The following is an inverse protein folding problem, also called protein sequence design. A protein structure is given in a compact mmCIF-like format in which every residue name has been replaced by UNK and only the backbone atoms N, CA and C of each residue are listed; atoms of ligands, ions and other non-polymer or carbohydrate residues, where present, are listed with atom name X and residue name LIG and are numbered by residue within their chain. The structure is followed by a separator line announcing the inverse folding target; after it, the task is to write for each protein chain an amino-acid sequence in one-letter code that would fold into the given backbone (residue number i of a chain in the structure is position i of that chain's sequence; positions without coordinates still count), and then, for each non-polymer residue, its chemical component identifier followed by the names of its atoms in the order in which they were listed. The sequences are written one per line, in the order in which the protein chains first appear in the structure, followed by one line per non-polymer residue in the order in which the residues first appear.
data_IF_261505305329
#
_entry.id   IF_261505305329
#
_cell.length_a   1.000
_cell.length_b   1.000
_cell.length_c   1.000
_cell.angle_alpha   90.00
_cell.angle_beta   90.00
_cell.angle_gamma   90.00
#
_symmetry.space_group_name_H-M   'P 1'
#
loop_
_entity.id
_entity.type
_entity.pdbx_description
1 polymer ?
#
# COMPACT_ATOMS: atom_id res chain seq x y z
N UNK A 1 -9.96 -17.89 -5.21
CA UNK A 1 -9.95 -16.80 -6.11
C UNK A 1 -10.46 -15.54 -6.29
N UNK A 2 -11.21 -15.20 -4.94
CA UNK A 2 -11.88 -13.80 -4.78
C UNK A 2 -11.04 -13.48 -3.74
N UNK A 3 -10.10 -14.64 -3.22
CA UNK A 3 -8.78 -13.67 -2.09
C UNK A 3 -7.60 -13.22 -3.16
N UNK A 4 -7.39 -13.90 -4.64
CA UNK A 4 -6.57 -13.10 -5.18
C UNK A 4 -6.91 -11.83 -5.74
N UNK A 5 -8.29 -11.87 -6.34
CA UNK A 5 -9.03 -10.07 -6.80
C UNK A 5 -9.13 -9.16 -5.59
N UNK A 6 -9.11 -9.82 -4.02
CA UNK A 6 -8.81 -8.68 -3.33
C UNK A 6 -7.66 -8.64 -3.13
N UNK A 7 -6.48 -9.16 -3.09
CA UNK A 7 -5.18 -8.85 -3.54
C UNK A 7 -4.62 -7.36 -3.74
N UNK A 8 -5.16 -7.84 -5.45
CA UNK A 8 -5.14 -7.32 -6.41
C UNK A 8 -5.30 -5.83 -6.26
N UNK A 9 -7.42 -5.59 -5.85
CA UNK A 9 -7.62 -4.95 -5.25
C UNK A 9 -6.87 -3.45 -4.58
N UNK A 10 -6.33 -4.04 -3.55
CA UNK A 10 -5.41 -3.23 -2.27
C UNK A 10 -4.55 -3.17 -2.52
N UNK A 11 -3.89 -3.41 -3.82
CA UNK A 11 -2.70 -3.39 -4.58
C UNK A 11 -2.83 -1.91 -5.33
N UNK A 12 -3.80 -2.41 -6.15
CA UNK A 12 -3.93 -0.93 -6.93
C UNK A 12 -4.88 -0.01 -5.96
N UNK A 13 -5.23 0.31 -5.15
CA UNK A 13 -5.62 1.12 -3.72
C UNK A 13 -4.57 1.54 -3.62
N UNK A 14 -3.44 0.86 -2.97
CA UNK A 14 -1.92 1.42 -2.91
C UNK A 14 -1.34 2.47 -3.64
N UNK A 15 -1.46 1.74 -4.87
CA UNK A 15 -0.57 2.59 -5.87
C UNK A 15 -1.54 4.02 -5.97
N UNK A 16 -3.15 4.54 -5.89
CA UNK A 16 -3.81 5.26 -6.08
C UNK A 16 -3.19 6.42 -5.18
N UNK A 17 -3.44 5.50 -3.50
CA UNK A 17 -2.70 6.57 -2.33
C UNK A 17 -1.57 7.14 -2.62
N UNK A 18 -0.19 6.67 -2.82
CA UNK A 18 0.85 7.02 -3.41
C UNK A 18 1.37 8.09 -3.90
N UNK A 19 0.62 7.99 -5.53
CA UNK A 19 0.16 8.38 -6.62
C UNK A 19 -0.31 9.94 -6.52
N UNK A 20 -1.62 9.92 -5.32
CA UNK A 20 -2.45 11.20 -5.27
C UNK A 20 -1.52 11.94 -4.20
N UNK A 21 -1.39 11.14 -3.27
CA UNK A 21 -0.06 12.18 -2.37
C UNK A 21 0.86 12.68 -2.46
N UNK A 22 1.59 12.00 -3.83
CA UNK A 22 2.78 12.61 -4.48
C UNK A 22 2.39 13.67 -4.84
N UNK A 23 1.28 13.35 -5.92
CA UNK A 23 0.63 14.89 -6.66
C UNK A 23 0.40 16.00 -6.16
N UNK A 24 -1.07 15.98 -4.69
CA UNK A 24 -1.05 16.90 -3.71
C UNK A 24 0.51 17.25 -2.71
N UNK A 25 1.30 16.53 -2.57
CA UNK A 25 3.24 16.50 -1.75
C UNK A 25 3.71 16.45 -2.90
N UNK A 26 3.97 17.61 -3.64
CA UNK A 26 5.19 17.55 -4.87
C UNK A 26 6.40 17.49 -3.91
N UNK A 27 6.91 17.68 -2.55
CA UNK A 27 7.82 17.66 -1.68
C UNK A 27 8.19 16.08 -1.96
N UNK A 28 7.15 15.34 -1.56
CA UNK A 28 7.72 13.63 -1.93
C UNK A 28 7.74 12.81 -2.69
N UNK A 29 6.66 13.42 -4.21
CA UNK A 29 7.16 13.10 -4.87
C UNK A 29 8.62 12.32 -5.78
N UNK A 30 8.76 11.27 -6.72
CA UNK A 30 10.04 10.82 -7.11
C UNK A 30 9.82 10.57 -9.15
N UNK A 31 8.80 10.97 -9.11
CA UNK A 31 8.08 10.38 -10.69
C UNK A 31 7.03 9.46 -10.71
N UNK A 32 6.32 9.64 -11.83
CA UNK A 32 5.00 8.32 -11.79
C UNK A 32 5.41 6.57 -11.39
N UNK A 33 6.47 6.25 -12.00
CA UNK A 33 7.36 5.20 -11.99
C UNK A 33 7.42 5.02 -10.34
N UNK A 34 8.18 5.65 -9.86
CA UNK A 34 9.06 5.42 -8.45
C UNK A 34 7.91 5.48 -7.50
N UNK A 35 6.87 6.31 -8.06
CA UNK A 35 5.52 6.54 -6.70
C UNK A 35 4.44 5.17 -6.85
N UNK A 36 4.43 4.93 -7.88
CA UNK A 36 3.61 3.62 -8.34
C UNK A 36 4.59 2.05 -7.81
N UNK A 37 6.23 2.22 -7.87
CA UNK A 37 6.64 0.67 -7.20
C UNK A 37 6.38 1.35 -5.63
N UNK A 38 6.78 2.66 -5.20
CA UNK A 38 6.51 2.40 -4.14
C UNK A 38 5.18 2.17 -2.83
N UNK A 39 4.22 2.54 -3.59
CA UNK A 39 2.44 2.11 -3.80
C UNK A 39 2.40 0.43 -3.34
N UNK A 40 2.93 -0.22 -4.58
CA UNK A 40 2.53 -1.62 -4.84
C UNK A 40 3.30 -2.32 -3.40
N UNK A 41 4.79 -1.53 -3.64
CA UNK A 41 5.43 -2.27 -2.32
C UNK A 41 5.39 -1.91 -0.92
N UNK A 42 4.57 -0.73 -1.13
CA UNK A 42 4.12 -0.26 0.15
C UNK A 42 3.30 -0.75 0.87
N UNK A 43 1.79 -1.20 0.11
CA UNK A 43 0.86 -1.31 0.67
C UNK A 43 0.83 -3.26 0.77
N UNK A 44 1.77 -3.61 -0.04
CA UNK A 44 1.99 -5.44 0.47
C UNK A 44 3.06 -5.72 1.43
N UNK A 45 3.53 -4.77 1.94
CA UNK A 45 4.15 -4.87 3.22
C UNK A 45 3.36 -4.20 4.25
N UNK A 46 2.64 -3.84 4.37
CA UNK A 46 1.89 -3.05 4.99
C UNK A 46 0.82 -3.81 5.65
N UNK A 47 0.21 -4.84 4.73
CA UNK A 47 -0.51 -5.44 4.65
C UNK A 47 0.24 -6.87 5.11
N UNK A 48 1.40 -6.82 5.28
CA UNK A 48 1.74 -8.61 5.27
C UNK A 48 2.30 -7.91 6.82
N UNK A 49 2.83 -6.87 7.53
CA UNK A 49 3.17 -6.83 8.61
C UNK A 49 1.75 -6.65 9.66
N UNK A 50 0.75 -6.29 9.27
CA UNK A 50 -0.52 -6.10 9.87
C UNK A 50 -1.77 -7.24 9.50
N UNK A 51 -1.17 -7.89 8.82
CA UNK A 51 -2.20 -8.93 8.18
C UNK A 51 -2.85 -9.99 9.55
N UNK A 52 -1.48 -10.47 10.57
CA UNK A 52 -1.47 -10.97 11.93
C UNK A 52 -3.00 -10.49 11.74
N UNK A 53 -3.90 -9.62 12.37
CA UNK A 53 -5.20 -9.35 12.82
C UNK A 53 -5.60 -9.48 12.14
N UNK A 54 -5.72 -10.15 11.46
CA UNK A 54 -6.76 -10.56 10.46
C UNK A 54 -7.55 -10.24 9.16
N UNK A 55 -6.92 -9.17 8.62
CA UNK A 55 -7.44 -8.72 7.65
C UNK A 55 -7.09 -8.77 5.95
N UNK A 56 -5.74 -9.70 6.06
CA UNK A 56 -5.54 -10.37 4.70
C UNK A 56 -6.73 -10.28 4.25
N UNK A 57 -6.51 -10.99 2.38
CA UNK A 57 -6.95 -11.29 2.11
C UNK A 57 -7.54 -12.98 1.99
N UNK A 58 -7.02 -13.72 2.95
CA UNK A 58 -7.50 -15.24 2.94
C UNK A 58 -8.07 -14.87 3.69
N UNK A 59 -8.09 -14.17 5.57
CA UNK A 59 -8.51 -14.42 6.08
C UNK A 59 -10.46 -13.55 6.12
N UNK A 60 -10.23 -12.51 5.14
CA UNK A 60 -11.24 -11.97 4.62
C UNK A 60 -12.70 -12.96 3.82
N UNK A 61 -12.08 -13.84 3.33
CA UNK A 61 -12.79 -14.95 2.80
C UNK A 61 -12.95 -16.32 3.49
N UNK A 62 -12.31 -16.00 4.67
CA UNK A 62 -12.76 -17.48 5.69
C UNK A 62 -13.87 -17.55 5.87
N UNK A 63 -14.64 -17.40 5.93
CA UNK A 63 -16.26 -17.44 5.85
C UNK A 63 -16.87 -18.41 4.67
N UNK A 64 -16.07 -18.05 3.57
CA UNK A 64 -16.54 -18.60 2.17
C UNK A 64 -17.26 -17.15 1.30
N UNK A 65 -17.65 -15.73 2.22
CA UNK A 65 -18.38 -14.84 1.95
C UNK A 65 -17.61 -13.47 2.33
N UNK A 66 -17.55 -12.64 1.62
CA UNK A 66 -16.30 -10.84 1.59
C UNK A 66 -17.08 -10.44 3.03
N UNK A 67 -16.08 -10.44 3.41
CA UNK A 67 -16.41 -10.03 5.35
C UNK A 67 -16.20 -8.33 5.03
N UNK A 68 -17.25 -7.39 4.71
CA UNK A 68 -17.20 -6.61 4.36
C UNK A 68 -16.19 -5.08 5.16
N UNK A 69 -16.08 -5.64 6.29
CA UNK A 69 -15.02 -4.74 7.62
C UNK A 69 -13.94 -5.11 7.39
N UNK A 70 -13.52 -6.27 7.37
CA UNK A 70 -12.48 -6.82 6.83
C UNK A 70 -11.45 -6.48 5.47
N UNK A 71 -12.50 -6.59 4.92
CA UNK A 71 -12.02 -5.85 3.52
C UNK A 71 -11.89 -4.35 3.35
N UNK A 72 -12.29 -3.52 4.56
CA UNK A 72 -12.91 -2.03 4.35
C UNK A 72 -11.56 -1.55 5.09
N UNK A 73 -11.39 -1.76 5.96
CA UNK A 73 -9.84 -2.48 7.13
C UNK A 73 -8.97 -2.04 6.11
N UNK A 74 -8.49 -3.37 5.13
CA UNK A 74 -7.27 -3.58 4.17
C UNK A 74 -7.17 -2.51 3.46
N UNK A 75 -8.63 -2.21 3.02
CA UNK A 75 -8.34 -1.42 1.90
C UNK A 75 -8.12 0.36 2.21
N UNK A 76 -8.35 0.54 3.69
CA UNK A 76 -7.39 1.58 4.50
C UNK A 76 -6.09 1.83 4.65
N UNK A 77 -5.47 0.23 4.85
CA UNK A 77 -4.12 -0.23 5.59
C UNK A 77 -3.38 -0.22 4.36
N UNK A 78 -4.17 -0.57 2.95
CA UNK A 78 -3.32 -0.20 1.64
C UNK A 78 -3.16 0.83 1.48
N UNK A 79 -4.20 1.65 1.17
CA UNK A 79 -4.50 3.42 1.10
C UNK A 79 -2.85 3.65 1.66
N UNK A 80 -3.04 3.63 3.04
CA UNK A 80 -1.82 4.08 4.34
C UNK A 80 -0.42 3.79 3.65
N UNK A 81 -0.49 2.16 3.86
CA UNK A 81 0.72 1.41 3.04
C UNK A 81 1.33 1.90 2.24
N UNK A 82 0.74 2.43 0.97
CA UNK A 82 1.12 3.31 -0.06
C UNK A 82 1.69 4.85 -0.35
N UNK A 83 1.08 5.30 0.99
CA UNK A 83 1.46 6.72 1.03
C UNK A 83 2.70 6.71 2.22
N UNK A 84 3.09 5.90 3.09
CA UNK A 84 4.23 5.49 3.55
C UNK A 84 4.90 4.94 3.31
N UNK A 85 4.92 4.45 2.55
CA UNK A 85 6.27 3.44 1.66
C UNK A 85 6.84 4.42 0.32
N UNK A 86 6.14 5.25 0.00
CA UNK A 86 6.48 6.71 -0.92
C UNK A 86 7.28 7.38 -0.15
N UNK A 87 6.89 8.05 1.34
CA UNK A 87 7.65 8.35 2.08
C UNK A 87 8.90 7.89 2.51
N UNK A 88 8.69 6.80 2.58
CA UNK A 88 10.06 5.56 3.51
C UNK A 88 11.00 6.01 2.09
N UNK A 89 10.52 5.70 0.96
CA UNK A 89 11.44 5.53 0.23
C UNK A 89 12.47 6.49 -0.02
N UNK A 90 11.25 7.77 0.33
CA UNK A 90 12.11 9.34 0.11
C UNK A 90 13.14 9.32 0.77
N UNK A 91 12.22 9.09 1.97
CA UNK A 91 13.84 9.67 2.79
C UNK A 91 15.24 8.64 3.10
N UNK A 92 14.52 7.24 2.51
CA UNK A 92 16.07 7.15 2.45
C UNK A 92 16.89 7.27 0.91
N UNK A 93 15.75 7.42 -0.14
CA UNK A 93 16.87 8.11 -1.23
C UNK A 93 17.80 9.62 -0.53
N UNK A 94 17.04 9.98 0.10
CA UNK A 94 17.85 11.83 0.36
C UNK A 94 18.86 11.26 1.76
N UNK A 95 18.70 9.97 2.07
CA UNK A 95 19.64 10.05 3.02
C UNK A 95 20.53 9.00 2.27
N UNK A 96 20.99 8.63 0.86
CA UNK A 96 21.56 7.69 0.49
C UNK A 96 22.29 9.17 -0.78
N UNK A 97 21.67 9.95 -0.96
CA UNK A 97 22.34 11.36 -1.49
C UNK A 97 22.88 12.05 -0.87
N UNK A 98 22.48 12.04 0.44
CA UNK A 98 23.62 12.93 1.12
C UNK A 98 25.03 11.99 1.76
N UNK A 99 25.35 10.92 1.48
CA UNK A 99 26.33 10.41 1.37
C UNK A 99 27.31 10.09 0.50
N UNK A 100 26.89 10.58 -0.68
CA UNK A 100 27.54 10.19 -2.05
C UNK A 100 28.54 11.65 -2.29
#
# INVERSE_FOLDING_TARGET
MTDTLIAIISIFVGIIGANVFGAIKKKYTMGSTANTIAGIFGSIFFIKIFGRLGFDPISIMESGDVDVVLFAINIAVSLLGGVIGLIAVKIIRNRLDKKL
#
